data_IF_405173067554
#
_entry.id   IF_405173067554
#
_cell.length_a   1.000
_cell.length_b   1.000
_cell.length_c   1.000
_cell.angle_alpha   90.00
_cell.angle_beta   90.00
_cell.angle_gamma   90.00
#
_symmetry.space_group_name_H-M   'P 1'
#
loop_
_entity.id
_entity.type
_entity.pdbx_description
1 polymer ?
#
# COMPACT_ATOMS: atom_id res chain seq x y z
N UNK A 1 -24.18 -36.03 11.41
CA UNK A 1 -24.21 -34.85 12.60
C UNK A 1 -23.22 -33.99 12.10
N UNK A 2 -23.26 -32.99 12.19
CA UNK A 2 -22.67 -32.35 12.28
C UNK A 2 -21.46 -32.04 13.35
N UNK A 3 -20.30 -32.80 13.60
CA UNK A 3 -19.00 -32.47 15.01
C UNK A 3 -19.38 -31.67 15.47
N UNK A 4 -19.41 -31.91 17.08
CA UNK A 4 -19.40 -31.15 18.05
C UNK A 4 -18.63 -29.46 18.33
N UNK A 5 -16.81 -30.04 17.54
CA UNK A 5 -16.14 -28.82 16.80
C UNK A 5 -16.47 -28.02 15.68
N UNK A 6 -17.49 -28.78 14.68
CA UNK A 6 -18.37 -27.85 13.54
C UNK A 6 -19.18 -26.47 13.87
N UNK A 7 -19.73 -27.01 14.73
CA UNK A 7 -20.40 -26.38 15.54
C UNK A 7 -20.17 -24.69 16.46
N UNK A 8 -19.07 -25.04 17.09
CA UNK A 8 -18.77 -24.19 18.28
C UNK A 8 -17.70 -23.34 17.82
N UNK A 9 -17.08 -24.07 15.94
CA UNK A 9 -16.56 -23.17 14.85
C UNK A 9 -17.50 -21.95 14.23
N UNK A 10 -18.98 -22.52 13.99
CA UNK A 10 -19.87 -22.02 13.18
C UNK A 10 -20.36 -20.57 14.03
N UNK A 11 -20.43 -20.79 15.17
CA UNK A 11 -21.00 -19.51 16.19
C UNK A 11 -19.37 -18.44 16.82
N UNK A 12 -18.14 -19.03 16.97
CA UNK A 12 -17.15 -18.56 16.99
C UNK A 12 -16.62 -17.09 15.38
N UNK A 13 -17.05 -17.54 14.78
CA UNK A 13 -15.95 -16.80 13.69
C UNK A 13 -16.88 -15.51 13.32
N UNK A 14 -18.71 -15.63 14.12
CA UNK A 14 -18.81 -14.13 13.95
C UNK A 14 -18.17 -13.36 15.41
N UNK A 15 -17.94 -13.67 16.34
CA UNK A 15 -17.22 -12.25 17.26
C UNK A 15 -15.75 -12.55 16.88
N UNK A 16 -15.21 -13.31 16.24
CA UNK A 16 -13.94 -13.36 15.56
C UNK A 16 -13.91 -12.13 14.44
N UNK A 17 -15.30 -12.29 13.54
CA UNK A 17 -15.23 -11.32 12.62
C UNK A 17 -15.43 -9.72 13.16
N UNK A 18 -15.91 -9.72 13.99
CA UNK A 18 -16.60 -8.41 14.77
C UNK A 18 -15.09 -7.98 15.46
N UNK A 19 -14.61 -8.91 16.40
CA UNK A 19 -13.25 -8.07 16.66
C UNK A 19 -12.21 -7.98 16.00
N UNK A 20 -12.23 -8.71 14.72
CA UNK A 20 -10.83 -7.92 13.69
C UNK A 20 -11.35 -6.95 12.82
N UNK A 21 -12.71 -6.32 12.60
CA UNK A 21 -13.21 -5.38 11.83
C UNK A 21 -13.47 -4.25 13.09
N UNK A 22 -13.67 -4.19 14.20
CA UNK A 22 -13.44 -3.77 15.35
C UNK A 22 -11.54 -3.09 15.41
N UNK A 23 -10.73 -4.17 15.02
CA UNK A 23 -9.45 -3.85 15.19
C UNK A 23 -9.29 -3.51 14.12
N UNK A 24 -9.05 -4.10 12.96
CA UNK A 24 -9.03 -2.56 11.57
C UNK A 24 -9.36 -1.13 11.58
N UNK A 25 -10.39 -1.29 12.37
CA UNK A 25 -11.03 -0.03 12.60
C UNK A 25 -10.31 1.32 13.13
N UNK A 26 -10.03 0.33 14.45
CA UNK A 26 -8.87 0.96 15.64
C UNK A 26 -8.25 1.53 15.09
N UNK A 27 -7.42 0.53 14.34
CA UNK A 27 -5.72 0.75 13.98
C UNK A 27 -5.59 1.48 12.69
N UNK A 28 -6.21 1.88 11.80
CA UNK A 28 -6.70 2.48 10.93
C UNK A 28 -6.86 4.00 11.54
N UNK A 29 -7.73 4.24 12.51
CA UNK A 29 -8.19 5.72 13.18
C UNK A 29 -6.64 6.05 13.76
N UNK A 30 -5.85 5.31 14.09
CA UNK A 30 -4.40 5.29 14.74
C UNK A 30 -3.46 5.73 14.08
N UNK A 31 -2.90 5.00 12.79
CA UNK A 31 -1.67 4.86 11.63
C UNK A 31 -2.02 5.86 11.00
N UNK A 32 -2.95 5.77 10.45
CA UNK A 32 -3.06 6.86 9.19
C UNK A 32 -2.68 8.60 9.46
N UNK A 33 -4.10 8.48 10.78
CA UNK A 33 -3.35 10.27 11.81
C UNK A 33 -2.17 10.20 12.07
N UNK A 34 -1.31 9.26 12.52
CA UNK A 34 0.04 9.26 13.17
C UNK A 34 0.98 9.78 11.96
N UNK A 35 0.90 9.09 11.07
CA UNK A 35 1.79 8.96 9.87
C UNK A 35 1.28 10.62 9.24
N UNK A 36 0.12 10.84 9.22
CA UNK A 36 -0.10 12.45 8.43
C UNK A 36 0.45 13.78 9.30
N UNK A 37 0.33 13.63 10.90
CA UNK A 37 1.06 14.10 11.46
C UNK A 37 2.71 14.29 11.59
N UNK A 38 2.69 12.90 11.24
CA UNK A 38 4.67 13.02 11.75
C UNK A 38 5.39 13.68 10.38
N UNK A 39 4.22 13.31 9.10
CA UNK A 39 4.85 14.12 7.86
C UNK A 39 4.24 15.23 7.94
N UNK A 40 3.45 16.43 8.80
CA UNK A 40 3.52 17.67 9.15
C UNK A 40 4.32 17.98 9.61
N UNK A 41 5.03 17.09 10.53
CA UNK A 41 6.22 18.14 11.30
C UNK A 41 7.06 18.20 10.85
N UNK A 42 7.36 17.05 10.15
CA UNK A 42 8.39 16.86 9.09
C UNK A 42 9.04 17.70 8.26
N UNK A 43 7.69 18.57 7.62
CA UNK A 43 7.70 19.46 6.69
C UNK A 43 8.77 20.75 6.35
N UNK A 44 9.72 20.99 7.85
CA UNK A 44 10.94 21.82 7.71
C UNK A 44 12.27 21.23 7.14
N UNK A 45 12.32 19.56 7.66
CA UNK A 45 13.21 18.68 7.03
C UNK A 45 13.32 18.70 5.60
N UNK A 46 11.74 18.56 5.12
CA UNK A 46 11.74 18.88 3.25
C UNK A 46 12.65 19.57 2.80
N UNK A 47 12.51 21.29 3.38
CA UNK A 47 12.86 22.40 2.62
C UNK A 47 15.16 22.28 3.19
N UNK A 48 15.46 21.82 3.81
CA UNK A 48 16.61 21.89 4.33
C UNK A 48 17.71 20.54 3.84
N UNK A 49 17.19 19.48 3.84
CA UNK A 49 16.91 18.03 3.34
C UNK A 49 16.46 17.37 3.00
N UNK A 50 15.43 17.27 1.86
CA UNK A 50 14.66 16.89 0.95
C UNK A 50 14.70 15.67 0.76
N UNK A 51 16.25 14.88 0.52
CA UNK A 51 16.73 13.10 0.30
C UNK A 51 16.23 12.63 1.81
N UNK A 52 16.28 13.35 3.00
CA UNK A 52 16.62 12.73 4.24
C UNK A 52 14.70 12.86 4.54
N UNK A 53 13.92 13.64 4.29
CA UNK A 53 12.76 13.67 4.63
C UNK A 53 11.97 12.34 3.97
N UNK A 54 12.28 12.31 2.19
CA UNK A 54 11.60 11.24 1.52
C UNK A 54 12.26 10.04 2.18
N UNK A 55 13.26 9.48 2.48
CA UNK A 55 13.79 8.39 3.53
C UNK A 55 13.37 8.05 4.18
N UNK A 56 12.84 8.94 5.32
CA UNK A 56 11.74 9.00 6.61
C UNK A 56 10.82 8.27 5.87
N UNK A 57 10.01 9.50 5.34
CA UNK A 57 8.88 9.23 4.46
C UNK A 57 8.73 8.09 4.02
N UNK A 58 9.48 6.89 3.43
CA UNK A 58 9.54 5.66 2.84
C UNK A 58 9.44 4.64 4.26
N UNK A 59 9.80 4.68 5.67
CA UNK A 59 10.13 4.03 6.34
C UNK A 59 8.90 3.72 7.01
N UNK A 60 8.50 5.25 7.23
CA UNK A 60 7.07 5.66 7.95
C UNK A 60 5.63 4.45 7.36
N UNK A 61 5.72 4.89 5.70
CA UNK A 61 4.84 4.55 4.91
C UNK A 61 5.11 3.03 4.73
N UNK A 62 6.44 2.37 4.62
CA UNK A 62 6.28 0.71 4.61
C UNK A 62 5.70 0.03 6.20
N UNK A 63 5.96 1.36 7.09
CA UNK A 63 5.28 0.86 8.74
C UNK A 63 3.87 0.66 8.56
N UNK A 64 3.71 1.81 7.65
CA UNK A 64 1.58 1.74 7.90
C UNK A 64 1.32 0.42 6.53
N UNK A 65 2.18 0.32 5.57
CA UNK A 65 2.03 -0.62 5.09
C UNK A 65 2.29 -2.19 5.29
N UNK A 66 2.71 -2.60 6.55
CA UNK A 66 3.21 -3.41 7.45
C UNK A 66 1.86 -4.17 8.20
N UNK A 67 1.47 -2.80 8.63
CA UNK A 67 -0.09 -2.78 9.70
C UNK A 67 -0.92 -3.17 8.54
N UNK A 68 -0.58 -2.82 7.04
CA UNK A 68 -2.19 -3.28 6.25
C UNK A 68 -1.71 -5.01 5.90
N UNK A 69 -0.99 -5.55 5.64
CA UNK A 69 0.03 -6.47 5.76
C UNK A 69 -0.65 -7.51 6.78
N UNK A 70 -0.57 -7.17 7.79
CA UNK A 70 -1.38 -8.00 9.28
C UNK A 70 -2.88 -8.01 9.44
N UNK A 71 -3.38 -7.68 8.26
CA UNK A 71 -5.00 -7.80 7.74
C UNK A 71 -5.05 -9.24 7.39
N UNK A 72 -4.19 -9.64 6.19
CA UNK A 72 -3.93 -10.83 5.67
C UNK A 72 -3.63 -11.42 6.59
N UNK A 73 -2.63 -11.57 7.26
CA UNK A 73 -1.89 -12.82 8.10
C UNK A 73 -2.96 -12.76 9.30
N UNK A 74 -3.75 -12.10 9.90
CA UNK A 74 -5.00 -12.54 10.97
C UNK A 74 -5.86 -12.98 10.47
N UNK A 75 -6.36 -12.79 8.96
CA UNK A 75 -7.90 -13.55 8.77
C UNK A 75 -7.41 -15.10 8.43
N UNK A 76 -5.96 -15.23 8.41
CA UNK A 76 -5.10 -16.63 8.28
C UNK A 76 -5.09 -17.01 6.94
N UNK A 77 -4.59 -15.60 6.07
CA UNK A 77 -4.27 -16.22 4.51
C UNK A 77 -3.22 -16.05 4.88
N UNK A 78 -2.23 -17.57 4.23
CA UNK A 78 -0.77 -17.18 3.73
C UNK A 78 -0.52 -17.05 2.31
N UNK A 79 0.66 -16.67 2.32
CA UNK A 79 1.04 -16.03 1.23
C UNK A 79 1.83 -17.37 0.53
N UNK A 80 1.74 -17.55 -0.70
CA UNK A 80 2.61 -18.39 -1.57
C UNK A 80 3.06 -17.64 -2.63
N UNK A 81 4.07 -17.65 -3.02
CA UNK A 81 4.94 -17.28 -4.38
C UNK A 81 5.43 -18.49 -4.89
N UNK A 82 5.11 -17.94 -6.25
CA UNK A 82 4.88 -19.30 -7.03
C UNK A 82 6.20 -18.97 -8.42
N UNK A 83 6.97 -19.24 -8.95
CA UNK A 83 7.48 -18.51 -10.23
C UNK A 83 9.06 -18.47 -9.84
N UNK A 84 10.04 -17.61 -10.67
CA UNK A 84 11.10 -17.13 -10.90
C UNK A 84 11.43 -16.26 -9.96
N UNK A 85 12.76 -16.24 -9.42
CA UNK A 85 12.89 -15.36 -8.09
C UNK A 85 13.45 -14.01 -8.89
N UNK A 86 12.55 -13.28 -7.98
CA UNK A 86 12.34 -11.58 -8.38
C UNK A 86 13.61 -11.36 -7.53
N UNK A 87 14.54 -11.55 -6.85
CA UNK A 87 15.63 -10.65 -6.66
C UNK A 87 16.59 -9.99 -7.27
N UNK A 88 16.74 -10.38 -8.66
CA UNK A 88 17.72 -9.41 -9.42
C UNK A 88 16.72 -8.31 -9.77
N UNK A 89 15.73 -8.12 -9.52
CA UNK A 89 14.58 -7.33 -9.74
C UNK A 89 14.90 -6.11 -8.12
N UNK A 90 14.96 -6.29 -7.72
CA UNK A 90 15.28 -5.22 -6.23
C UNK A 90 16.05 -4.41 -6.30
N UNK A 91 17.06 -4.75 -6.93
CA UNK A 91 18.21 -3.16 -6.99
C UNK A 91 17.67 -2.77 -8.44
N UNK A 92 16.64 -2.92 -9.29
CA UNK A 92 16.59 -2.27 -10.60
C UNK A 92 14.95 -1.56 -10.31
N UNK A 93 14.77 -0.43 -10.99
CA UNK A 93 13.52 0.06 -11.62
C UNK A 93 12.70 -1.04 -11.81
N UNK A 94 11.88 -1.19 -10.92
CA UNK A 94 10.40 -2.50 -11.59
C UNK A 94 8.94 -1.82 -11.54
N UNK A 95 8.28 -2.30 -12.75
CA UNK A 95 7.06 -1.86 -12.88
C UNK A 95 6.62 -3.55 -12.49
N UNK A 96 5.61 -3.87 -11.60
CA UNK A 96 5.14 -5.22 -11.62
C UNK A 96 3.67 -4.77 -12.07
N UNK A 97 3.25 -5.58 -13.06
CA UNK A 97 2.15 -5.44 -13.92
C UNK A 97 0.92 -6.73 -13.50
N UNK A 98 0.28 -6.36 -12.56
CA UNK A 98 -1.08 -7.85 -11.90
C UNK A 98 -1.85 -7.54 -12.57
N UNK A 99 -2.92 -8.54 -12.69
CA UNK A 99 -4.27 -8.61 -12.79
C UNK A 99 -4.73 -8.34 -11.82
N UNK A 100 -6.20 -7.89 -11.54
CA UNK A 100 -6.79 -7.26 -10.70
C UNK A 100 -8.57 -7.92 -10.66
N UNK A 101 -8.21 -8.57 -9.49
CA UNK A 101 -9.82 -9.64 -9.52
C UNK A 101 -10.43 -8.37 -8.29
N UNK A 102 -10.21 -7.81 -7.46
CA UNK A 102 -10.69 -7.43 -6.03
C UNK A 102 -9.83 -6.47 -5.75
N UNK A 103 -10.40 -5.68 -4.26
CA UNK A 103 -9.42 -4.50 -3.72
C UNK A 103 -8.76 -5.32 -2.25
N UNK A 104 -8.86 -6.47 -2.41
CA UNK A 104 -7.99 -7.50 -1.44
C UNK A 104 -6.57 -7.97 -2.61
N UNK A 105 -6.50 -7.56 -3.23
CA UNK A 105 -5.33 -7.58 -4.50
C UNK A 105 -4.29 -6.87 -4.13
N UNK A 106 -4.54 -6.27 -3.50
CA UNK A 106 -3.53 -4.76 -2.98
C UNK A 106 -3.37 -5.18 -1.47
N UNK A 107 -3.49 -5.72 -0.26
CA UNK A 107 -3.06 -5.71 1.06
C UNK A 107 -2.79 -7.44 0.74
N UNK A 108 -3.19 -8.25 -0.51
CA UNK A 108 -2.16 -9.38 -0.61
C UNK A 108 -1.11 -8.75 -1.24
N UNK A 109 -0.86 -7.72 -2.41
CA UNK A 109 0.56 -7.31 -2.70
C UNK A 109 1.50 -6.62 -1.55
N UNK A 110 1.11 -5.67 -0.98
CA UNK A 110 1.93 -5.57 0.45
C UNK A 110 2.28 -6.57 1.33
N UNK A 111 1.81 -7.70 1.35
CA UNK A 111 2.03 -8.46 2.25
C UNK A 111 3.07 -9.52 1.99
N UNK A 112 3.32 -9.68 0.45
CA UNK A 112 4.00 -10.07 -0.84
C UNK A 112 5.40 -9.48 -0.49
N UNK A 113 5.07 -7.69 -0.50
CA UNK A 113 6.55 -6.92 -0.73
C UNK A 113 6.80 -6.37 0.77
N UNK A 114 6.36 -7.15 1.97
CA UNK A 114 6.51 -6.31 3.21
C UNK A 114 7.86 -7.19 3.35
N UNK A 115 8.07 -8.35 3.31
CA UNK A 115 9.36 -9.19 3.29
C UNK A 115 10.78 -8.75 2.91
N UNK A 116 10.45 -8.05 1.71
CA UNK A 116 11.52 -7.74 0.76
C UNK A 116 12.28 -6.79 1.01
N UNK A 117 13.58 -6.41 0.74
CA UNK A 117 14.44 -5.43 1.26
C UNK A 117 13.86 -4.45 0.20
N UNK A 118 13.76 -3.37 0.90
CA UNK A 118 13.17 -1.81 0.37
C UNK A 118 12.30 -1.63 -0.69
N UNK A 119 11.35 -2.44 -1.10
CA UNK A 119 10.34 -2.76 -2.08
C UNK A 119 9.09 -1.52 -1.38
N UNK A 120 8.12 -1.82 -0.76
CA UNK A 120 7.97 -1.22 0.20
C UNK A 120 7.87 0.28 0.31
N UNK A 121 9.23 0.49 0.98
CA UNK A 121 9.28 2.00 1.02
C UNK A 121 9.66 2.79 -0.18
N UNK A 122 9.72 2.27 -1.32
CA UNK A 122 9.92 2.97 -2.92
C UNK A 122 8.99 2.26 -3.55
N UNK A 123 8.11 2.12 -2.97
CA UNK A 123 6.87 1.65 -4.09
C UNK A 123 6.28 2.75 -4.41
N UNK A 124 5.68 2.97 -5.46
CA UNK A 124 4.79 3.86 -5.81
C UNK A 124 3.33 3.03 -6.78
N UNK A 125 2.29 3.80 -5.73
CA UNK A 125 0.55 3.01 -6.46
C UNK A 125 -0.02 3.63 -7.33
N UNK A 126 0.13 2.94 -8.48
CA UNK A 126 -1.09 3.69 -9.65
C UNK A 126 -2.50 3.36 -9.04
N UNK A 127 -3.38 4.28 -8.46
CA UNK A 127 -4.90 3.91 -7.89
C UNK A 127 -5.80 4.95 -8.78
N UNK A 128 -7.27 4.63 -8.68
CA UNK A 128 -7.81 4.72 -9.37
C UNK A 128 -8.17 6.11 -8.61
N UNK A 129 -8.72 7.21 -9.44
CA UNK A 129 -8.85 8.97 -8.84
C UNK A 129 -9.99 8.64 -7.70
N UNK A 130 -11.00 8.13 -7.70
CA UNK A 130 -11.94 8.28 -6.51
C UNK A 130 -11.14 7.84 -5.23
N UNK A 131 -9.50 7.26 -5.13
CA UNK A 131 -9.10 6.55 -3.85
C UNK A 131 -8.47 8.05 -3.45
N UNK A 132 -8.39 8.58 -3.82
CA UNK A 132 -8.16 10.19 -3.15
C UNK A 132 -8.71 10.95 -1.97
N UNK A 133 -10.25 10.26 -1.77
CA UNK A 133 -11.13 10.85 -0.90
C UNK A 133 -11.04 9.72 0.43
N UNK A 134 -10.25 8.77 0.25
CA UNK A 134 -10.45 8.07 1.28
C UNK A 134 -9.03 8.21 2.17
N UNK A 135 -8.89 7.99 3.51
CA UNK A 135 -7.96 7.52 4.60
C UNK A 135 -6.57 7.35 3.56
N UNK A 136 -6.47 6.10 2.89
CA UNK A 136 -5.42 5.69 2.44
C UNK A 136 -4.93 6.97 1.51
N UNK A 137 -6.16 7.48 0.76
CA UNK A 137 -6.05 8.82 -0.85
C UNK A 137 -4.99 9.67 -0.32
N UNK A 138 -5.12 10.31 1.00
CA UNK A 138 -4.39 11.38 1.88
C UNK A 138 -3.27 11.17 2.00
N UNK A 139 -2.50 9.65 2.51
CA UNK A 139 -1.55 9.00 2.54
C UNK A 139 -0.51 9.24 0.93
N UNK A 140 -1.53 8.69 0.16
CA UNK A 140 -1.05 8.63 -1.20
C UNK A 140 -0.64 10.01 -1.37
N UNK A 141 -1.50 10.95 -1.77
CA UNK A 141 -1.03 12.35 -2.13
C UNK A 141 0.12 12.87 -1.61
N UNK A 142 0.40 12.33 0.04
CA UNK A 142 1.71 12.36 0.65
C UNK A 142 3.10 11.79 -0.28
N UNK A 143 2.45 10.65 -0.20
CA UNK A 143 3.87 9.65 -0.78
C UNK A 143 3.88 9.82 -1.93
N UNK A 144 2.79 10.89 -2.70
CA UNK A 144 3.01 11.11 -4.15
C UNK A 144 2.74 9.85 -4.77
N UNK A 145 1.74 9.36 -4.78
CA UNK A 145 1.04 8.18 -5.59
C UNK A 145 0.72 8.71 -6.79
N UNK A 146 0.17 8.24 -7.63
CA UNK A 146 -0.37 8.50 -9.12
C UNK A 146 -1.88 7.95 -8.95
N UNK A 147 -2.99 8.91 -9.06
CA UNK A 147 -4.39 8.54 -9.83
C UNK A 147 -4.51 8.75 -10.88
N UNK A 148 -4.82 7.73 -11.45
CA UNK A 148 -5.30 7.91 -12.88
C UNK A 148 -6.65 7.83 -12.98
N UNK A 149 -7.46 8.56 -13.94
CA UNK A 149 -9.10 8.66 -14.20
C UNK A 149 -9.49 7.34 -15.29
N UNK A 150 -10.18 6.65 -14.61
CA UNK A 150 -10.75 5.38 -15.76
C UNK A 150 -11.80 6.13 -17.05
N UNK A 151 -11.70 5.03 -17.97
CA UNK A 151 -12.71 5.47 -19.10
C UNK A 151 -11.60 6.01 -20.30
N UNK A 152 -12.32 5.72 -21.56
CA UNK A 152 -11.26 5.75 -22.77
C UNK A 152 -11.44 6.94 -23.15
N UNK A 153 -12.31 8.20 -22.94
CA UNK A 153 -12.17 9.49 -22.89
C UNK A 153 -10.74 10.55 -22.15
N UNK A 154 -10.30 9.67 -21.07
CA UNK A 154 -9.29 9.71 -20.17
C UNK A 154 -8.07 9.46 -20.56
N UNK A 155 -7.91 8.39 -21.45
CA UNK A 155 -6.65 7.61 -21.87
C UNK A 155 -5.36 8.21 -22.27
N UNK A 156 -5.39 9.07 -23.20
CA UNK A 156 -4.45 9.93 -23.84
C UNK A 156 -3.89 10.78 -22.51
N UNK A 157 -4.96 11.73 -21.99
CA UNK A 157 -4.49 12.16 -20.64
C UNK A 157 -4.10 12.26 -19.43
N UNK A 158 -4.19 10.59 -19.51
CA UNK A 158 -3.57 9.73 -18.02
C UNK A 158 -2.44 9.35 -18.63
N UNK A 159 -2.14 9.18 -19.99
CA UNK A 159 -0.92 8.75 -19.78
C UNK A 159 -0.03 10.06 -20.14
N UNK A 160 -0.05 11.36 -20.55
CA UNK A 160 0.51 12.60 -20.35
C UNK A 160 0.86 12.96 -19.03
N UNK A 161 -0.12 12.52 -18.00
CA UNK A 161 -0.10 12.83 -16.84
C UNK A 161 0.87 11.84 -16.08
N UNK A 162 0.55 10.73 -16.06
CA UNK A 162 1.83 10.00 -15.85
C UNK A 162 2.82 10.06 -15.99
N UNK A 163 3.19 10.49 -17.55
CA UNK A 163 4.84 11.09 -17.70
C UNK A 163 5.32 12.25 -16.64
N UNK A 164 4.39 12.94 -16.86
CA UNK A 164 4.73 14.07 -16.27
C UNK A 164 4.79 13.72 -14.76
N UNK A 165 4.00 13.04 -13.83
CA UNK A 165 4.42 12.62 -13.22
C UNK A 165 5.60 12.08 -12.23
N UNK A 166 6.30 11.04 -13.55
CA UNK A 166 7.15 9.99 -13.45
C UNK A 166 8.67 11.28 -13.22
N UNK A 167 8.53 12.00 -14.49
CA UNK A 167 9.53 13.24 -14.19
C UNK A 167 9.63 14.03 -13.23
N UNK A 168 8.28 14.39 -12.53
CA UNK A 168 8.30 15.30 -11.51
C UNK A 168 8.41 15.07 -9.67
N UNK A 169 8.03 13.46 -9.81
CA UNK A 169 7.79 12.89 -8.37
C UNK A 169 8.63 11.62 -8.61
N UNK A 170 8.25 10.69 -9.28
CA UNK A 170 9.07 9.17 -9.09
C UNK A 170 10.64 9.31 -9.44
N UNK A 171 11.15 9.92 -10.43
CA UNK A 171 12.37 9.96 -10.96
C UNK A 171 13.15 10.40 -9.56
N UNK A 172 12.73 12.00 -9.23
CA UNK A 172 13.59 12.52 -8.31
C UNK A 172 13.68 11.95 -7.09
N UNK A 173 12.32 11.25 -6.82
CA UNK A 173 12.71 10.67 -5.34
C UNK A 173 13.29 9.58 -5.14
N UNK A 174 14.10 8.73 -6.14
CA UNK A 174 15.02 7.36 -6.47
C UNK A 174 13.86 6.46 -6.01
N UNK A 175 12.63 6.35 -6.29
CA UNK A 175 11.42 5.54 -6.35
C UNK A 175 11.88 4.33 -7.11
N UNK A 176 11.36 2.97 -6.68
CA UNK A 176 12.05 1.93 -7.75
C UNK A 176 11.48 1.25 -8.09
N UNK A 177 9.84 1.19 -7.24
CA UNK A 177 8.76 0.32 -7.96
C UNK A 177 7.73 1.24 -8.22
N UNK A 178 7.02 0.55 -9.11
CA UNK A 178 5.79 0.69 -9.38
C UNK A 178 4.78 -0.92 -10.14
N UNK A 179 3.68 -0.32 -8.93
CA UNK A 179 2.66 -1.23 -9.00
C UNK A 179 1.64 -0.63 -9.92
#
# INVERSE_FOLDING_TARGET
MPSCSGLISEVIKYPRALFRTVFVIVNNIYCVPTYLIWMFLLLPLKKIHESYYYKIEGVLFHWLLANVTMWSYTAGYDMVEMGDDITPALDERTLVIANHQSTSDVPLLMATFNVKKDVLPNIMWIMDRLFKYTNFGAVSLIHQDFFIASGKSNRERSLLDLKKHLTQSYIPRERKWMV
#
